data_IF_662261013717
#
_entry.id   IF_662261013717
#
_cell.length_a   1.000
_cell.length_b   1.000
_cell.length_c   1.000
_cell.angle_alpha   90.00
_cell.angle_beta   90.00
_cell.angle_gamma   90.00
#
_symmetry.space_group_name_H-M   'P 1'
#
loop_
_entity.id
_entity.type
_entity.pdbx_description
1 polymer ?
#
# COMPACT_ATOMS: atom_id res chain seq x y z
N UNK A 1 -3.97 18.72 -1.33
CA UNK A 1 -4.18 19.80 -1.47
C UNK A 1 -5.77 20.26 -2.02
N UNK A 2 -6.48 19.19 -2.47
CA UNK A 2 -7.74 18.75 -2.82
C UNK A 2 -9.13 18.62 -1.64
N UNK A 3 -9.47 19.74 -2.10
CA UNK A 3 -11.26 19.36 -1.35
C UNK A 3 -11.88 18.04 -2.21
N UNK A 4 -12.08 16.88 -1.76
CA UNK A 4 -13.09 16.26 -2.44
C UNK A 4 -14.72 16.49 -1.95
N UNK A 5 -15.22 16.16 -3.23
CA UNK A 5 -17.17 15.52 -2.87
C UNK A 5 -17.20 14.85 -1.48
N UNK A 6 -18.20 14.89 -0.48
CA UNK A 6 -17.91 14.08 0.14
C UNK A 6 -18.70 12.82 0.39
N UNK A 7 -19.71 13.05 -1.22
CA UNK A 7 -20.27 11.79 -1.51
C UNK A 7 -19.64 11.05 -2.91
N UNK A 8 -18.34 11.55 -2.86
CA UNK A 8 -17.49 10.91 -3.80
C UNK A 8 -16.90 9.30 -3.07
N UNK A 9 -17.79 8.81 -2.33
CA UNK A 9 -17.53 7.50 -1.36
C UNK A 9 -17.54 5.92 -1.60
N UNK A 10 -18.45 5.60 -2.81
CA UNK A 10 -18.67 4.48 -2.92
C UNK A 10 -17.42 3.65 -3.17
N UNK A 11 -16.67 4.13 -4.02
CA UNK A 11 -15.51 3.28 -4.15
C UNK A 11 -14.09 4.20 -3.84
N UNK A 12 -13.41 3.24 -4.06
CA UNK A 12 -12.09 4.40 -3.61
C UNK A 12 -11.20 4.27 -5.23
N UNK A 13 -10.68 5.33 -5.54
CA UNK A 13 -10.54 5.88 -6.86
C UNK A 13 -9.06 5.46 -6.99
N UNK A 14 -8.35 4.59 -8.07
CA UNK A 14 -6.83 4.52 -8.64
C UNK A 14 -6.01 5.74 -8.43
N UNK A 15 -6.51 6.70 -7.96
CA UNK A 15 -5.85 7.91 -8.13
C UNK A 15 -5.59 8.94 -6.50
N UNK A 16 -6.49 7.72 -6.03
CA UNK A 16 -6.87 8.49 -4.31
C UNK A 16 -7.37 9.94 -4.42
N UNK A 17 -8.01 10.06 -5.86
CA UNK A 17 -8.75 11.62 -5.45
C UNK A 17 -9.72 12.04 -4.08
N UNK A 18 -10.41 10.44 -3.83
CA UNK A 18 -11.26 11.10 -3.06
C UNK A 18 -11.20 10.03 -1.80
N UNK A 19 -9.31 9.66 -1.02
CA UNK A 19 -9.14 9.50 -0.29
C UNK A 19 -9.80 9.62 1.21
N UNK A 20 -10.24 11.33 1.55
CA UNK A 20 -10.87 12.06 2.50
C UNK A 20 -12.39 11.27 2.64
N UNK A 21 -12.89 11.48 1.23
CA UNK A 21 -14.39 10.89 1.25
C UNK A 21 -14.21 9.45 1.65
N UNK A 22 -13.74 8.83 1.24
CA UNK A 22 -13.64 7.59 1.55
C UNK A 22 -13.49 7.01 2.81
N UNK A 23 -12.52 7.54 3.20
CA UNK A 23 -11.52 7.41 4.79
C UNK A 23 -13.17 7.67 6.03
N UNK A 24 -14.18 9.21 5.51
CA UNK A 24 -14.72 9.72 6.21
C UNK A 24 -16.00 8.56 6.02
N UNK A 25 -16.43 7.82 4.59
CA UNK A 25 -17.29 6.41 4.71
C UNK A 25 -17.22 5.95 5.61
N UNK A 26 -15.66 5.03 5.43
CA UNK A 26 -15.26 3.85 6.44
C UNK A 26 -15.18 4.29 8.43
N UNK A 27 -14.96 5.62 8.58
CA UNK A 27 -15.19 6.24 9.76
C UNK A 27 -16.78 5.68 10.26
N UNK A 28 -17.61 6.28 9.60
CA UNK A 28 -19.20 6.21 9.88
C UNK A 28 -19.44 4.85 9.49
N UNK A 29 -19.03 4.05 8.71
CA UNK A 29 -19.84 2.84 8.75
C UNK A 29 -19.25 1.34 8.66
N UNK A 30 -18.00 1.41 8.96
CA UNK A 30 -16.97 0.33 9.13
C UNK A 30 -15.70 0.96 10.04
N UNK A 31 -16.11 1.12 11.04
CA UNK A 31 -15.36 1.86 12.03
C UNK A 31 -14.21 0.84 12.49
N UNK A 32 -14.15 -0.25 12.45
CA UNK A 32 -13.17 -1.14 12.80
C UNK A 32 -12.40 -1.33 11.52
N UNK A 33 -12.67 -1.33 10.25
CA UNK A 33 -11.23 -1.17 9.24
C UNK A 33 -10.71 0.26 9.17
N UNK A 34 -11.66 1.54 9.60
CA UNK A 34 -11.18 2.85 9.79
C UNK A 34 -10.17 2.78 11.62
N UNK A 35 -10.23 2.23 11.80
CA UNK A 35 -9.09 1.95 12.75
C UNK A 35 -8.19 0.95 12.65
N UNK A 36 -8.34 0.37 12.24
CA UNK A 36 -7.27 -0.63 11.23
C UNK A 36 -6.13 0.18 10.66
N UNK A 37 -7.19 1.14 9.84
CA UNK A 37 -6.08 1.84 8.72
C UNK A 37 -5.27 2.93 9.70
N UNK A 38 -5.83 3.54 10.42
CA UNK A 38 -5.23 4.50 11.10
C UNK A 38 -3.99 3.76 12.33
N UNK A 39 -4.07 2.58 12.79
CA UNK A 39 -3.02 1.80 13.63
C UNK A 39 -2.13 1.25 12.58
N UNK A 40 -2.03 0.66 11.13
CA UNK A 40 -1.03 0.80 10.03
C UNK A 40 -0.51 1.95 9.96
N UNK A 41 -0.99 3.21 9.65
CA UNK A 41 -0.79 4.40 9.50
C UNK A 41 0.38 4.45 11.03
N UNK A 42 0.00 4.55 12.18
CA UNK A 42 0.76 4.58 13.33
C UNK A 42 2.02 3.99 13.19
N UNK A 43 2.13 2.68 13.05
CA UNK A 43 3.15 2.05 12.60
C UNK A 43 4.58 2.13 11.91
N UNK A 44 3.91 3.72 10.79
CA UNK A 44 4.91 3.83 9.57
C UNK A 44 5.44 5.41 9.59
N UNK A 45 3.87 5.94 10.91
CA UNK A 45 4.49 7.50 11.21
C UNK A 45 3.88 7.39 12.19
N UNK A 46 4.85 7.40 13.37
CA UNK A 46 5.18 7.34 14.78
C UNK A 46 4.17 8.47 14.79
N UNK A 47 4.69 9.47 14.84
CA UNK A 47 3.98 11.05 15.07
C UNK A 47 2.48 11.12 14.55
N UNK A 48 2.12 10.16 13.72
CA UNK A 48 0.25 10.00 13.63
C UNK A 48 -0.20 9.78 14.56
N UNK A 49 -1.33 10.85 15.09
CA UNK A 49 -2.28 10.79 16.19
C UNK A 49 -3.79 9.64 15.26
N UNK A 50 -4.26 10.89 14.42
CA UNK A 50 -5.63 10.44 13.85
C UNK A 50 -5.96 11.34 12.88
N UNK A 51 -6.66 10.76 11.92
CA UNK A 51 -7.41 11.56 11.36
C UNK A 51 -8.67 12.60 11.65
N UNK A 52 -8.70 13.50 11.08
CA UNK A 52 -9.61 15.06 10.87
C UNK A 52 -10.44 14.77 9.44
N UNK A 53 -11.68 14.53 9.20
CA UNK A 53 -12.41 13.76 8.48
C UNK A 53 -13.85 15.00 8.78
N UNK A 54 -13.82 16.11 9.25
CA UNK A 54 -14.80 17.25 9.41
C UNK A 54 -15.30 17.92 8.02
N UNK A 55 -16.44 17.65 7.36
CA UNK A 55 -17.01 18.47 6.28
C UNK A 55 -16.16 19.90 6.52
N UNK A 56 -15.69 20.74 5.67
CA UNK A 56 -15.76 21.71 5.48
C UNK A 56 -16.90 23.00 6.05
N UNK A 57 -16.64 24.02 6.83
CA UNK A 57 -17.56 24.40 7.59
C UNK A 57 -18.26 25.55 6.49
N UNK A 58 -17.95 25.90 5.24
CA UNK A 58 -17.97 26.68 4.14
C UNK A 58 -18.65 26.10 3.43
N UNK A 59 -18.89 24.72 3.19
CA UNK A 59 -19.03 24.02 2.37
C UNK A 59 -19.03 22.31 2.56
N UNK A 60 -20.60 22.13 3.19
CA UNK A 60 -20.76 20.73 3.61
C UNK A 60 -20.64 19.60 2.62
N UNK A 61 -21.17 19.70 1.67
CA UNK A 61 -20.45 18.91 0.38
C UNK A 61 -18.81 18.73 0.15
N UNK A 62 -17.97 19.14 0.78
CA UNK A 62 -16.47 19.27 0.98
C UNK A 62 -16.24 18.83 2.17
N UNK A 63 -14.85 17.82 2.27
CA UNK A 63 -14.28 17.43 2.85
C UNK A 63 -12.66 17.45 2.51
N UNK A 64 -12.07 17.67 3.41
CA UNK A 64 -10.25 17.89 3.24
C UNK A 64 -9.87 16.97 3.91
N UNK A 65 -8.38 15.69 3.87
CA UNK A 65 -7.87 15.45 4.56
C UNK A 65 -7.44 15.97 5.10
N UNK A 66 -7.34 16.26 6.43
CA UNK A 66 -7.03 16.69 7.99
C UNK A 66 -6.41 15.45 8.95
N UNK A 67 -5.04 15.71 9.79
CA UNK A 67 -4.35 14.74 10.31
C UNK A 67 -4.10 15.25 11.85
N UNK A 68 -4.02 14.61 12.89
CA UNK A 68 -3.55 15.37 14.23
C UNK A 68 -2.23 14.43 14.37
N UNK A 69 -1.61 15.27 14.99
CA UNK A 69 -0.24 14.78 15.77
C UNK A 69 -0.15 14.57 17.10
N UNK A 70 0.43 13.40 17.77
CA UNK A 70 0.54 12.90 18.99
C UNK A 70 1.32 14.05 19.88
N UNK A 71 0.37 14.42 20.98
CA UNK A 71 0.74 16.06 21.34
C UNK A 71 0.43 17.21 20.87
N UNK A 72 -0.24 17.26 19.85
CA UNK A 72 -0.62 18.23 19.23
C UNK A 72 -1.93 18.93 19.56
N UNK A 73 -2.62 19.94 19.46
CA UNK A 73 -3.87 20.25 20.02
C UNK A 73 -4.27 20.56 18.19
N UNK A 74 -3.40 20.94 17.29
CA UNK A 74 -3.41 21.42 15.91
C UNK A 74 -3.72 20.70 15.12
N UNK A 75 -4.42 20.54 13.94
CA UNK A 75 -4.95 19.96 12.52
C UNK A 75 -3.69 20.43 11.36
N UNK A 76 -3.20 19.37 10.81
CA UNK A 76 -2.45 19.56 10.03
C UNK A 76 -3.03 19.08 8.22
N UNK A 77 -2.67 19.63 7.33
CA UNK A 77 -3.17 19.25 5.92
C UNK A 77 -2.58 18.17 5.66
N UNK A 78 -3.15 17.32 4.83
CA UNK A 78 -2.35 16.14 3.81
C UNK A 78 -0.94 16.64 3.21
N UNK A 79 -1.09 17.62 2.81
CA UNK A 79 0.23 18.47 2.31
C UNK A 79 1.77 18.51 3.38
N UNK A 80 1.26 18.08 4.53
CA UNK A 80 2.41 18.18 5.77
C UNK A 80 2.67 16.78 6.08
N UNK A 81 2.29 16.03 5.11
CA UNK A 81 2.53 14.57 5.24
C UNK A 81 3.88 14.32 4.27
N UNK A 82 4.62 13.55 4.49
CA UNK A 82 5.71 13.07 3.10
C UNK A 82 4.73 12.43 2.03
N UNK A 83 5.17 12.76 1.00
CA UNK A 83 4.92 11.32 0.16
C UNK A 83 4.91 10.19 -0.14
N UNK A 84 5.98 9.66 0.71
CA UNK A 84 5.78 8.25 0.94
C UNK A 84 4.68 7.91 2.30
N UNK A 85 4.45 8.58 3.65
CA UNK A 85 3.84 8.64 4.11
C UNK A 85 2.35 8.46 3.22
N UNK A 86 2.09 9.78 2.92
CA UNK A 86 0.67 9.65 2.25
C UNK A 86 0.46 8.49 0.98
N UNK A 87 1.63 8.27 0.57
CA UNK A 87 1.26 6.84 -0.96
C UNK A 87 0.84 5.31 0.52
N UNK A 88 1.39 5.61 1.75
CA UNK A 88 1.16 4.27 2.71
C UNK A 88 -0.14 4.22 2.88
N UNK A 89 -0.45 5.47 3.53
CA UNK A 89 -1.94 6.02 3.46
C UNK A 89 -2.83 5.11 2.57
N UNK A 90 -2.99 6.17 1.66
CA UNK A 90 -3.99 4.96 0.41
C UNK A 90 -3.49 4.00 -0.03
N UNK A 91 -2.02 3.19 0.26
CA UNK A 91 -1.65 1.81 -0.11
C UNK A 91 -2.78 0.87 1.29
N UNK A 92 -3.15 1.56 2.51
CA UNK A 92 -2.88 1.00 3.66
C UNK A 92 -4.99 1.07 3.44
N UNK A 93 -5.11 2.05 2.95
CA UNK A 93 -6.81 2.44 3.19
C UNK A 93 -7.16 1.19 1.58
N UNK A 94 -6.64 1.59 0.65
CA UNK A 94 -7.00 -0.02 -0.19
C UNK A 94 -7.15 -0.74 -0.11
N UNK A 95 -6.19 -2.22 0.47
CA UNK A 95 -5.46 -3.10 1.48
C UNK A 95 -6.93 -3.31 2.29
N UNK A 96 -7.19 -2.56 3.85
CA UNK A 96 -7.75 -2.59 4.67
C UNK A 96 -9.02 -2.06 4.61
N UNK A 97 -9.74 -2.07 3.47
CA UNK A 97 -10.79 -1.45 3.44
C UNK A 97 -12.27 -2.63 3.46
N UNK A 98 -13.31 -2.78 4.02
CA UNK A 98 -14.07 -3.71 3.79
C UNK A 98 -13.96 -4.73 2.20
N UNK A 99 -14.07 -6.30 2.72
CA UNK A 99 -14.35 -7.52 1.71
C UNK A 99 -14.94 -7.01 0.98
N UNK A 100 -16.36 -6.64 1.09
CA UNK A 100 -17.51 -6.08 -0.13
C UNK A 100 -17.12 -4.86 -0.36
N UNK A 101 -16.05 -4.41 -0.47
CA UNK A 101 -15.58 -2.86 -1.45
C UNK A 101 -14.29 -3.61 -2.25
N UNK A 102 -13.88 -4.30 -1.71
CA UNK A 102 -12.80 -4.90 -2.29
C UNK A 102 -12.32 -5.23 -3.74
N UNK A 103 -12.00 -4.59 -4.58
CA UNK A 103 -11.87 -5.31 -6.21
C UNK A 103 -11.11 -6.95 -6.31
N UNK A 104 -11.53 -7.76 -6.81
CA UNK A 104 -11.37 -8.66 -7.22
C UNK A 104 -9.62 -8.89 -7.53
N UNK A 105 -9.44 -8.11 -8.06
CA UNK A 105 -8.32 -8.28 -8.81
C UNK A 105 -7.42 -6.61 -8.50
N UNK A 106 -6.28 -6.58 -7.83
CA UNK A 106 -5.12 -5.17 -7.22
C UNK A 106 -4.01 -5.22 -7.95
N UNK A 107 -3.96 -4.41 -8.66
CA UNK A 107 -2.90 -4.02 -9.72
C UNK A 107 -1.92 -2.98 -9.10
N UNK A 108 -0.61 -3.15 -8.40
CA UNK A 108 0.06 -2.17 -7.95
C UNK A 108 1.56 -2.05 -8.62
N UNK A 109 1.50 -1.18 -8.98
CA UNK A 109 3.12 -0.84 -9.59
C UNK A 109 4.14 0.22 -8.59
N UNK A 110 5.40 -0.67 -8.42
CA UNK A 110 6.00 0.40 -6.88
C UNK A 110 5.65 0.74 -6.15
N UNK A 111 4.75 -0.01 -5.45
CA UNK A 111 4.01 0.53 -4.39
C UNK A 111 4.70 0.58 -3.57
N UNK A 112 6.34 0.25 -3.31
CA UNK A 112 6.89 0.51 -1.78
C UNK A 112 8.04 2.11 -2.10
N UNK A 113 7.56 2.69 -3.34
CA UNK A 113 8.19 3.53 -3.78
C UNK A 113 8.48 4.75 -3.05
N UNK A 114 9.21 5.37 -2.28
CA UNK A 114 9.25 6.35 -1.36
C UNK A 114 9.12 5.83 0.56
N UNK A 115 8.55 4.60 0.02
CA UNK A 115 8.41 4.27 1.66
C UNK A 115 9.91 3.72 2.40
N UNK A 116 10.22 3.94 3.68
CA UNK A 116 11.34 3.46 5.05
C UNK A 116 11.27 1.90 4.60
N UNK A 117 12.70 1.45 4.87
CA UNK A 117 12.49 0.24 4.95
C UNK A 117 11.26 -0.59 5.67
N UNK A 118 11.16 -0.04 7.14
CA UNK A 118 10.07 -0.51 7.80
C UNK A 118 8.51 -0.82 7.08
N UNK A 119 8.31 0.34 7.00
CA UNK A 119 7.04 0.40 5.84
C UNK A 119 6.83 -0.50 4.85
N UNK A 120 7.73 -1.08 4.40
CA UNK A 120 7.92 -2.11 3.38
C UNK A 120 7.78 -3.55 4.00
N UNK A 121 8.03 -3.37 4.53
CA UNK A 121 7.67 -4.64 5.78
C UNK A 121 5.81 -4.91 6.23
N UNK A 122 5.58 -3.54 6.63
CA UNK A 122 4.42 -3.62 7.29
C UNK A 122 3.56 -3.31 5.49
N UNK A 123 3.92 -3.24 5.02
CA UNK A 123 3.10 -3.35 3.51
C UNK A 123 2.80 -4.60 2.93
N UNK A 124 3.88 -5.10 3.03
CA UNK A 124 4.29 -6.56 2.79
C UNK A 124 3.30 -7.66 3.47
N UNK A 125 3.05 -7.13 4.75
CA UNK A 125 2.52 -7.69 6.07
C UNK A 125 0.54 -7.78 5.17
N UNK A 126 0.52 -6.13 5.00
CA UNK A 126 -1.16 -5.83 4.26
C UNK A 126 -1.09 -6.64 2.95
N UNK A 127 -0.25 -6.83 2.55
CA UNK A 127 -0.19 -7.69 1.22
C UNK A 127 -0.43 -9.12 1.32
N UNK A 128 -0.04 -9.79 1.98
CA UNK A 128 -0.16 -10.60 2.74
C UNK A 128 -1.60 -11.08 3.17
N UNK A 129 -2.31 -10.32 3.79
CA UNK A 129 -3.34 -10.51 4.29
C UNK A 129 -4.57 -10.54 3.97
N UNK A 130 -4.69 -9.15 2.94
CA UNK A 130 -5.55 -9.15 1.70
C UNK A 130 -5.45 -10.06 0.32
N UNK A 131 -4.61 -10.57 0.16
CA UNK A 131 -4.18 -11.75 -0.97
C UNK A 131 -5.16 -13.23 -0.44
N UNK A 132 -5.60 -12.90 0.64
CA UNK A 132 -6.75 -14.08 1.10
C UNK A 132 -8.69 -13.86 0.29
N UNK A 133 -8.40 -12.38 -0.38
CA UNK A 133 -9.90 -11.98 -0.25
C UNK A 133 -9.57 -11.46 -1.92
N UNK A 134 -8.86 -10.96 -2.27
CA UNK A 134 -8.69 -10.40 -3.95
C UNK A 134 -7.09 -11.41 -4.51
N UNK A 135 -7.07 -10.93 -5.61
CA UNK A 135 -5.91 -11.35 -6.35
C UNK A 135 -4.84 -10.11 -6.31
N UNK A 136 -3.88 -10.12 -5.49
CA UNK A 136 -2.93 -8.72 -5.89
C UNK A 136 -1.49 -9.42 -6.34
N UNK A 137 -1.68 -8.37 -7.41
CA UNK A 137 -0.30 -8.40 -8.55
C UNK A 137 0.37 -7.35 -8.10
N UNK A 138 2.13 -7.14 -8.15
CA UNK A 138 2.89 -6.13 -7.91
C UNK A 138 3.97 -6.32 -8.62
N UNK A 139 4.12 -5.04 -9.46
CA UNK A 139 5.14 -4.64 -10.10
C UNK A 139 6.36 -3.93 -9.54
N UNK A 140 7.34 -4.54 -9.34
CA UNK A 140 8.35 -3.68 -8.25
C UNK A 140 9.94 -4.22 -8.77
N UNK A 141 10.80 -3.27 -8.65
CA UNK A 141 12.31 -3.59 -8.68
C UNK A 141 13.17 -3.11 -7.19
N UNK A 142 12.58 -3.82 -6.12
CA UNK A 142 12.57 -3.67 -4.73
C UNK A 142 13.16 -4.74 -4.27
N UNK A 143 14.64 -5.11 -3.86
CA UNK A 143 15.16 -5.73 -3.50
C UNK A 143 14.59 -6.27 -2.09
N UNK A 144 13.95 -5.28 -1.22
CA UNK A 144 13.62 -5.21 0.05
C UNK A 144 12.36 -5.65 0.00
N UNK A 145 11.70 -5.40 -0.84
CA UNK A 145 10.36 -5.80 -1.08
C UNK A 145 10.33 -7.27 -1.56
N UNK A 146 10.79 -7.79 -2.39
CA UNK A 146 10.80 -8.90 -2.96
C UNK A 146 11.53 -9.86 -1.97
N UNK A 147 11.99 -9.60 -1.03
CA UNK A 147 12.74 -10.56 0.22
C UNK A 147 11.81 -10.60 1.62
N UNK A 148 10.64 -9.56 0.99
CA UNK A 148 9.54 -9.88 1.93
C UNK A 148 8.17 -11.25 1.83
N UNK A 149 9.03 -11.85 0.57
CA UNK A 149 7.53 -12.87 0.03
C UNK A 149 8.65 -14.10 -0.63
N UNK A 150 7.90 -15.16 -0.78
CA UNK A 150 8.50 -16.12 -0.92
C UNK A 150 8.34 -16.88 -2.68
N UNK A 151 9.50 -17.72 -2.68
CA UNK A 151 9.55 -18.24 -4.07
C UNK A 151 8.42 -18.66 -5.05
N UNK A 152 7.45 -18.92 -4.10
CA UNK A 152 5.90 -19.24 -5.04
C UNK A 152 5.24 -17.81 -5.45
N UNK A 153 5.79 -16.65 -4.91
CA UNK A 153 5.05 -15.39 -5.11
C UNK A 153 5.69 -14.51 -6.23
N UNK A 154 6.79 -14.77 -6.42
CA UNK A 154 7.68 -14.42 -7.33
C UNK A 154 7.24 -15.01 -8.75
N UNK A 155 7.34 -13.89 -9.61
CA UNK A 155 7.15 -14.23 -11.24
C UNK A 155 8.38 -13.34 -11.86
N UNK A 156 9.34 -14.02 -12.40
CA UNK A 156 10.88 -12.78 -12.99
C UNK A 156 10.32 -13.06 -14.38
N UNK A 157 10.13 -11.69 -14.51
CA UNK A 157 10.00 -11.03 -16.38
C UNK A 157 11.14 -10.52 -16.74
N UNK A 158 11.46 -11.41 -18.22
CA UNK A 158 12.97 -11.14 -18.59
C UNK A 158 12.16 -11.21 -20.25
N UNK A 159 13.21 -9.88 -20.83
CA UNK A 159 13.11 -9.47 -22.43
C UNK A 159 13.72 -10.84 -23.05
N UNK A 160 13.12 -11.30 -24.60
CA UNK A 160 13.43 -11.81 -25.20
C UNK A 160 12.88 -11.69 -26.53
N UNK A 161 14.15 -11.33 -27.26
CA UNK A 161 13.85 -10.79 -28.70
C UNK A 161 12.24 -10.04 -28.80
N UNK A 162 12.78 -8.77 -28.14
CA UNK A 162 11.62 -8.16 -27.76
C UNK A 162 10.07 -8.35 -27.60
N UNK A 163 10.15 -9.65 -26.82
CA UNK A 163 8.60 -10.20 -26.20
C UNK A 163 9.40 -10.09 -24.66
N UNK A 164 8.20 -9.72 -24.02
CA UNK A 164 8.44 -10.42 -22.28
C UNK A 164 8.55 -11.62 -21.94
N UNK A 165 9.08 -12.36 -21.06
CA UNK A 165 9.27 -14.01 -20.83
C UNK A 165 8.63 -13.85 -19.14
N UNK A 166 7.83 -14.82 -18.86
CA UNK A 166 7.21 -15.15 -17.51
C UNK A 166 7.76 -15.82 -17.02
N UNK A 167 8.25 -16.39 -16.20
CA UNK A 167 8.91 -17.63 -15.51
C UNK A 167 8.44 -17.40 -14.14
N UNK A 168 7.96 -18.77 -13.68
CA UNK A 168 8.08 -18.66 -12.21
C UNK A 168 9.52 -19.81 -11.42
N UNK A 169 9.46 -19.31 -10.38
CA UNK A 169 10.62 -19.99 -9.90
C UNK A 169 10.73 -21.03 -9.31
N UNK A 170 11.82 -22.13 -9.63
CA UNK A 170 11.34 -23.60 -8.97
C UNK A 170 11.70 -23.82 -8.19
N UNK A 171 11.07 -24.63 -7.17
CA UNK A 171 11.74 -24.60 -5.62
C UNK A 171 12.66 -25.53 -5.38
N UNK A 172 12.65 -26.47 -6.38
CA UNK A 172 14.16 -27.82 -5.85
C UNK A 172 15.64 -26.93 -6.03
N UNK A 173 15.53 -26.06 -6.98
CA UNK A 173 16.55 -25.73 -7.74
C UNK A 173 17.42 -24.46 -6.49
N UNK A 174 16.21 -23.74 -5.81
CA UNK A 174 16.80 -22.99 -4.88
C UNK A 174 16.50 -23.25 -3.53
N UNK A 175 16.35 -24.34 -3.21
CA UNK A 175 16.09 -24.47 -1.53
C UNK A 175 17.80 -24.16 -0.71
N UNK A 176 18.92 -25.11 -1.32
CA UNK A 176 19.89 -24.10 -0.84
C UNK A 176 20.77 -22.76 -1.12
N UNK A 177 20.49 -22.63 -1.81
CA UNK A 177 20.16 -20.82 -1.74
C UNK A 177 19.50 -19.85 -1.12
N UNK A 178 18.45 -20.40 -0.57
CA UNK A 178 17.72 -19.35 0.12
C UNK A 178 17.21 -19.76 1.47
N UNK A 179 18.25 -21.24 1.83
CA UNK A 179 18.97 -20.87 3.67
C UNK A 179 20.17 -19.88 3.76
N UNK A 180 20.89 -19.09 2.78
CA UNK A 180 21.56 -18.74 2.91
C UNK A 180 21.64 -17.30 2.92
N UNK A 181 20.71 -16.91 1.65
CA UNK A 181 20.02 -15.46 0.85
C UNK A 181 18.96 -15.31 0.97
N UNK A 182 18.64 -13.87 0.75
CA UNK A 182 17.32 -13.78 0.43
C UNK A 182 17.06 -13.82 -0.73
N UNK A 183 15.52 -13.66 -1.53
CA UNK A 183 15.30 -14.04 -2.61
C UNK A 183 15.74 -12.39 -3.49
N UNK A 184 15.65 -11.01 -2.93
CA UNK A 184 16.03 -10.16 -3.54
C UNK A 184 17.45 -9.86 -3.95
N UNK A 185 18.70 -10.64 -3.17
CA UNK A 185 19.52 -10.75 -2.78
C UNK A 185 20.32 -11.72 -3.92
N UNK A 186 19.56 -12.87 -3.82
CA UNK A 186 19.90 -13.70 -5.23
C UNK A 186 19.36 -13.09 -6.68
N UNK A 187 18.46 -12.29 -6.81
CA UNK A 187 18.03 -11.10 -8.26
C UNK A 187 19.09 -10.43 -8.14
N UNK A 188 19.58 -9.82 -7.19
CA UNK A 188 20.55 -8.56 -7.00
C UNK A 188 22.39 -9.32 -8.06
N UNK A 189 22.30 -10.65 -7.35
CA UNK A 189 23.38 -11.44 -8.32
C UNK A 189 23.36 -11.96 -9.17
N UNK A 190 21.76 -11.70 -9.89
CA UNK A 190 21.43 -12.45 -11.51
C UNK A 190 21.16 -13.94 -11.77
N UNK A 191 21.26 -14.51 -10.09
CA UNK A 191 20.78 -15.89 -10.47
C UNK A 191 19.64 -16.10 -10.63
N UNK A 192 18.73 -15.19 -10.27
CA UNK A 192 17.09 -15.36 -10.67
C UNK A 192 16.42 -14.72 -12.29
N UNK A 193 17.29 -13.80 -12.71
CA UNK A 193 17.06 -13.83 -14.40
C UNK A 193 16.26 -12.67 -13.97
N UNK A 194 15.92 -11.35 -14.57
CA UNK A 194 14.57 -10.30 -14.46
C UNK A 194 15.71 -8.84 -14.52
N UNK A 195 17.08 -9.11 -15.14
CA UNK A 195 17.53 -7.91 -14.51
C UNK A 195 17.40 -7.12 -15.67
N UNK A 196 17.18 -5.67 -15.87
CA UNK A 196 16.75 -4.37 -16.41
C UNK A 196 18.34 -4.47 -17.34
#
# INVERSE_FOLDING_TARGET
KQTCNIADNKTFHPDARNLAAFLYLLEKKHPDCFENIQDAVRMVAPFFDSFNLNPSQLNEDKILLEWKEKGSDDYFNASALSDGTLRFICLATLLLQPESKLPSIILLDEPELGLHPYAIAVLAGLLRSTSKYAQIIVATQSVTLVNQFGPDDIVVVDREKEQSVFCRLDRPDMECWLEEYGLGDLWEKNVLGGRP
#
